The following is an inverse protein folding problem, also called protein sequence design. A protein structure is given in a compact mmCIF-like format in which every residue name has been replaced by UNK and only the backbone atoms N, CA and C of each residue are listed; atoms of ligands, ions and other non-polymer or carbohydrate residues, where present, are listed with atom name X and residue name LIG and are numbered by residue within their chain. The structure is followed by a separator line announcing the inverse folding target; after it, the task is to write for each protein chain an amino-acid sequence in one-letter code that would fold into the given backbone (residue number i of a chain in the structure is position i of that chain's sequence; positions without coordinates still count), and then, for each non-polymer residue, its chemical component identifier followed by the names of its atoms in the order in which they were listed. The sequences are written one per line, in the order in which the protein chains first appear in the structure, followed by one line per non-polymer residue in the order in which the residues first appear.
data_IF_813407230333
#
_entry.id   IF_813407230333
#
_cell.length_a   1.000
_cell.length_b   1.000
_cell.length_c   1.000
_cell.angle_alpha   90.00
_cell.angle_beta   90.00
_cell.angle_gamma   90.00
#
_symmetry.space_group_name_H-M   'P 1'
#
loop_
_entity.id
_entity.type
_entity.pdbx_description
1 polymer ?
#
# COMPACT_ATOMS: atom_id res chain seq x y z
N UNK A 1 -19.79 -15.52 70.24
CA UNK A 1 -19.48 -14.88 69.64
C UNK A 1 -18.83 -14.98 68.28
N UNK A 2 -19.57 -14.12 67.08
CA UNK A 2 -19.18 -13.83 66.18
C UNK A 2 -19.14 -12.77 65.37
N UNK A 3 -17.52 -12.33 64.90
CA UNK A 3 -18.01 -12.12 63.44
C UNK A 3 -16.83 -12.06 62.63
N UNK A 4 -16.67 -12.41 61.28
CA UNK A 4 -16.37 -11.56 60.16
C UNK A 4 -15.49 -11.09 59.44
N UNK A 5 -14.91 -11.12 58.54
CA UNK A 5 -14.16 -10.66 57.15
C UNK A 5 -12.42 -10.23 57.72
N UNK A 6 -11.60 -10.82 56.71
CA UNK A 6 -11.22 -9.79 55.68
C UNK A 6 -10.01 -10.72 55.06
N UNK A 7 -10.26 -11.09 53.60
CA UNK A 7 -9.91 -10.95 52.81
C UNK A 7 -8.23 -9.70 52.86
N UNK A 8 -6.96 -10.73 53.18
CA UNK A 8 -6.15 -10.15 52.61
C UNK A 8 -5.63 -10.13 51.44
N UNK A 9 -5.75 -9.61 50.12
CA UNK A 9 -5.36 -9.02 48.77
C UNK A 9 -3.92 -9.77 49.05
N UNK A 10 -3.92 -10.70 47.71
CA UNK A 10 -2.30 -11.10 46.58
C UNK A 10 -2.50 -9.87 46.02
N UNK A 11 -1.93 -8.95 46.58
CA UNK A 11 -0.81 -8.38 45.49
C UNK A 11 0.42 -8.73 45.09
N UNK A 12 0.51 -9.87 43.87
CA UNK A 12 1.41 -9.41 43.17
C UNK A 12 1.28 -10.17 41.84
N UNK A 13 2.00 -9.48 41.16
CA UNK A 13 1.97 -10.12 39.12
C UNK A 13 1.17 -9.91 38.69
N UNK A 14 0.89 -8.17 38.09
CA UNK A 14 0.35 -7.60 36.82
C UNK A 14 2.04 -7.20 36.29
N UNK A 15 2.73 -8.46 35.80
CA UNK A 15 3.75 -8.32 35.37
C UNK A 15 4.16 -8.64 33.84
N UNK A 16 2.88 -8.02 32.93
CA UNK A 16 3.15 -8.29 31.36
C UNK A 16 2.13 -7.53 30.30
N UNK A 17 2.94 -6.27 29.69
CA UNK A 17 1.87 -6.12 28.98
C UNK A 17 2.95 -4.82 27.96
N UNK A 18 3.54 -4.26 28.90
CA UNK A 18 4.26 -2.92 28.44
C UNK A 18 5.43 -3.18 27.29
N UNK A 19 5.80 -4.25 27.03
CA UNK A 19 6.87 -4.69 25.65
C UNK A 19 6.23 -4.94 24.27
N UNK A 20 5.18 -5.76 25.03
CA UNK A 20 4.14 -6.16 23.37
C UNK A 20 3.56 -5.41 22.78
N UNK A 21 2.64 -3.87 23.36
CA UNK A 21 2.57 -2.76 23.20
C UNK A 21 3.29 -1.76 22.00
N UNK A 22 4.60 -1.80 22.52
CA UNK A 22 5.56 -0.93 21.80
C UNK A 22 5.90 -1.55 20.51
N UNK A 23 6.13 -2.84 20.56
CA UNK A 23 6.12 -3.82 19.54
C UNK A 23 5.46 -4.03 18.68
N UNK A 24 4.21 -3.84 18.51
CA UNK A 24 3.13 -3.87 18.06
C UNK A 24 2.64 -2.64 17.29
N UNK A 25 2.95 -1.43 17.92
CA UNK A 25 3.13 -0.23 17.38
C UNK A 25 4.51 -0.03 16.20
N UNK A 26 5.30 0.00 17.03
CA UNK A 26 6.67 -0.47 16.00
C UNK A 26 6.33 -0.81 14.62
N UNK A 27 6.08 -2.28 14.89
CA UNK A 27 5.42 -3.53 13.55
C UNK A 27 4.20 -2.58 12.51
N UNK A 28 3.22 -1.49 13.29
CA UNK A 28 2.51 -1.22 12.99
C UNK A 28 2.66 -0.34 11.85
N UNK A 29 3.99 1.12 12.12
CA UNK A 29 4.28 1.93 11.78
C UNK A 29 4.87 1.34 10.77
N UNK A 30 5.53 0.02 11.01
CA UNK A 30 7.07 -0.49 9.73
C UNK A 30 5.85 -0.94 8.32
N UNK A 31 4.64 -1.14 8.74
CA UNK A 31 3.53 -2.24 7.81
C UNK A 31 3.41 -0.70 6.46
N UNK A 32 2.81 0.55 7.89
CA UNK A 32 2.79 1.61 6.92
C UNK A 32 3.73 2.48 6.13
N UNK A 33 4.83 2.12 6.53
CA UNK A 33 5.99 2.40 5.71
C UNK A 33 6.36 2.04 4.25
N UNK A 34 6.18 0.49 4.86
CA UNK A 34 6.43 -0.43 3.54
C UNK A 34 5.02 -0.19 2.51
N UNK A 35 3.09 0.11 2.83
CA UNK A 35 2.89 0.13 2.01
C UNK A 35 3.14 1.33 1.03
N UNK A 36 3.03 2.44 1.85
CA UNK A 36 3.53 3.64 1.04
C UNK A 36 4.88 3.45 0.12
N UNK A 37 5.87 3.02 0.53
CA UNK A 37 7.06 2.52 -0.57
C UNK A 37 6.68 1.96 -1.94
N UNK A 38 5.89 1.10 -1.39
CA UNK A 38 5.49 -0.35 -2.63
C UNK A 38 4.45 0.97 -3.74
N UNK A 39 3.31 1.82 -3.40
CA UNK A 39 2.49 2.11 -4.14
C UNK A 39 2.99 3.42 -4.38
N UNK A 40 4.32 3.86 -3.82
CA UNK A 40 4.79 5.47 -4.29
C UNK A 40 6.02 4.58 -5.58
N UNK A 41 6.36 3.61 -5.61
CA UNK A 41 7.15 3.09 -6.19
C UNK A 41 6.53 2.64 -8.02
N UNK A 42 5.44 2.09 -7.54
CA UNK A 42 4.33 1.99 -8.95
C UNK A 42 3.70 3.23 -9.70
N UNK A 43 3.50 3.92 -8.28
CA UNK A 43 3.15 5.11 -9.14
C UNK A 43 4.47 5.71 -9.63
N UNK A 44 5.44 6.17 -9.26
CA UNK A 44 6.46 6.86 -10.19
C UNK A 44 6.73 5.74 -11.23
N UNK A 45 6.42 4.74 -11.37
CA UNK A 45 6.88 3.78 -12.74
C UNK A 45 5.57 3.94 -13.93
N UNK A 46 4.93 4.62 -13.41
CA UNK A 46 3.74 5.08 -14.55
C UNK A 46 3.78 6.45 -14.86
N UNK A 47 4.21 7.16 -13.83
CA UNK A 47 4.56 8.58 -14.10
C UNK A 47 5.26 9.89 -15.16
N UNK A 48 5.99 8.83 -15.74
CA UNK A 48 6.43 9.53 -16.48
C UNK A 48 5.85 9.21 -17.95
N UNK A 49 5.00 8.58 -17.98
CA UNK A 49 3.81 8.42 -19.34
C UNK A 49 2.26 9.23 -19.23
N UNK A 50 2.55 10.19 -17.84
CA UNK A 50 1.97 11.17 -18.25
C UNK A 50 1.40 12.13 -18.82
N UNK A 51 0.84 12.44 -19.49
CA UNK A 51 0.70 13.72 -20.30
C UNK A 51 0.93 13.91 -22.02
N UNK A 52 0.53 14.87 -22.74
CA UNK A 52 0.48 14.77 -24.05
C UNK A 52 2.36 14.56 -24.56
N UNK A 53 3.32 14.75 -23.46
CA UNK A 53 4.49 14.59 -23.71
C UNK A 53 5.08 13.26 -23.21
N UNK A 54 4.26 12.29 -22.68
CA UNK A 54 4.58 11.02 -21.99
C UNK A 54 5.18 10.09 -22.77
N UNK A 55 6.28 9.68 -22.04
CA UNK A 55 7.12 8.17 -22.78
C UNK A 55 6.19 6.91 -22.51
N UNK A 56 6.50 6.24 -23.70
CA UNK A 56 6.08 4.91 -23.77
C UNK A 56 6.70 3.86 -23.03
N UNK A 57 6.18 3.38 -22.61
CA UNK A 57 6.91 1.90 -21.43
C UNK A 57 7.07 0.79 -22.63
N UNK A 58 8.30 0.16 -22.50
CA UNK A 58 8.57 -0.65 -23.37
C UNK A 58 9.01 -1.87 -22.34
N UNK A 59 8.05 -3.40 -22.26
CA UNK A 59 7.86 -4.05 -21.20
C UNK A 59 8.15 -5.51 -22.39
N UNK A 60 9.16 -6.06 -21.95
CA UNK A 60 8.89 -7.22 -22.09
C UNK A 60 8.56 -8.34 -20.72
N UNK A 61 7.00 -9.12 -21.44
CA UNK A 61 6.39 -10.14 -21.19
C UNK A 61 6.96 -11.57 -20.22
N UNK A 62 6.60 -12.31 -19.19
CA UNK A 62 7.14 -13.25 -18.93
C UNK A 62 7.17 -14.65 -19.68
N UNK A 63 6.51 -14.09 -20.77
CA UNK A 63 6.00 -14.96 -22.20
C UNK A 63 7.03 -14.81 -23.26
N UNK A 64 7.85 -13.84 -23.29
CA UNK A 64 8.81 -13.24 -24.35
C UNK A 64 7.89 -12.46 -25.00
N UNK A 65 6.64 -12.31 -25.13
CA UNK A 65 6.02 -10.69 -25.69
C UNK A 65 6.83 -9.46 -25.46
N UNK A 66 7.21 -8.40 -26.51
CA UNK A 66 7.51 -7.00 -26.27
C UNK A 66 5.97 -6.29 -26.44
N UNK A 67 5.50 -5.47 -25.08
CA UNK A 67 4.78 -4.78 -25.11
C UNK A 67 5.18 -3.26 -25.53
N UNK A 68 4.65 -2.53 -25.81
CA UNK A 68 4.99 -1.15 -25.99
C UNK A 68 3.71 -0.24 -25.71
N UNK A 69 3.89 0.35 -24.51
CA UNK A 69 2.12 1.08 -24.64
C UNK A 69 2.91 2.63 -23.52
N UNK A 70 1.73 3.37 -23.82
CA UNK A 70 1.73 4.60 -22.75
C UNK A 70 0.50 4.68 -21.95
N UNK A 71 -0.24 3.66 -21.53
CA UNK A 71 -1.75 3.58 -20.94
C UNK A 71 -1.46 3.13 -19.73
N UNK A 72 -1.69 3.92 -18.38
CA UNK A 72 -1.22 3.38 -17.26
C UNK A 72 -2.13 2.15 -16.92
N UNK A 73 -3.60 1.71 -17.55
CA UNK A 73 -3.95 0.96 -17.41
C UNK A 73 -3.46 -0.18 -17.55
N UNK A 74 -2.83 -0.31 -19.24
CA UNK A 74 -2.75 -1.76 -19.54
C UNK A 74 -0.68 -1.90 -18.67
N UNK A 75 -0.11 -1.10 -18.72
CA UNK A 75 1.11 -1.23 -18.06
C UNK A 75 1.31 -1.61 -16.74
N UNK A 76 -0.03 -1.25 -16.03
CA UNK A 76 -0.08 -1.94 -14.77
C UNK A 76 -0.61 -2.92 -14.54
N UNK A 77 -1.68 -3.89 -15.61
CA UNK A 77 -2.29 -5.06 -15.54
C UNK A 77 -1.00 -6.19 -16.14
N UNK A 78 -0.16 -5.22 -16.58
CA UNK A 78 1.33 -6.62 -17.23
C UNK A 78 1.83 -6.60 -16.05
N UNK A 79 2.47 -5.38 -14.96
CA UNK A 79 3.30 -5.90 -14.42
C UNK A 79 3.10 -6.57 -13.08
N UNK A 80 4.10 -7.10 -12.76
CA UNK A 80 4.37 -8.15 -11.71
C UNK A 80 4.51 -7.37 -9.94
N UNK A 81 3.05 -7.09 -9.58
CA UNK A 81 3.23 -6.34 -8.15
C UNK A 81 2.86 -7.45 -7.01
N UNK A 82 3.92 -7.70 -6.79
CA UNK A 82 3.69 -8.64 -5.19
C UNK A 82 3.31 -8.15 -3.97
N UNK A 83 3.27 -6.64 -3.77
CA UNK A 83 2.73 -5.79 -2.76
C UNK A 83 1.04 -5.41 -2.69
N UNK A 84 0.62 -6.01 -1.61
CA UNK A 84 -1.08 -5.97 -1.62
C UNK A 84 -1.53 -4.29 -2.18
N UNK A 85 -0.68 -3.39 -1.09
CA UNK A 85 -1.32 -2.20 -1.60
C UNK A 85 -0.94 -1.37 -2.42
N UNK A 86 0.35 -2.06 -3.54
CA UNK A 86 0.59 -1.47 -4.71
C UNK A 86 -0.53 -2.24 -5.75
N UNK A 87 -0.75 -3.60 -5.26
CA UNK A 87 -1.83 -4.24 -6.36
C UNK A 87 -3.24 -3.58 -6.50
N UNK A 88 -3.54 -2.75 -5.01
CA UNK A 88 -4.88 -2.08 -5.09
C UNK A 88 -4.65 -0.79 -6.31
N UNK A 89 -3.64 0.13 -6.33
CA UNK A 89 -3.22 1.24 -7.24
C UNK A 89 -3.34 0.53 -8.90
N UNK A 90 -3.26 -0.93 -8.99
CA UNK A 90 -3.68 -1.69 -9.96
C UNK A 90 -4.99 -1.69 -10.73
N UNK A 91 -6.07 -2.38 -9.59
CA UNK A 91 -7.30 -2.47 -9.89
C UNK A 91 -7.54 -1.06 -9.88
N UNK A 92 -7.47 0.11 -8.99
CA UNK A 92 -8.16 1.88 -8.96
C UNK A 92 -7.82 2.24 -10.60
N UNK A 93 -6.97 2.01 -11.26
CA UNK A 93 -6.38 2.14 -12.76
C UNK A 93 -7.18 1.46 -13.48
N UNK A 94 -7.55 0.35 -13.48
CA UNK A 94 -8.30 -0.41 -14.18
C UNK A 94 -10.05 -0.25 -14.06
N UNK A 95 -10.44 -0.06 -12.55
CA UNK A 95 -11.90 0.86 -12.51
C UNK A 95 -11.96 2.12 -13.11
N UNK A 96 -10.89 2.94 -13.25
CA UNK A 96 -11.12 4.09 -13.59
C UNK A 96 -10.69 3.88 -15.32
N UNK A 97 -10.38 3.00 -16.21
CA UNK A 97 -10.22 2.29 -17.46
C UNK A 97 -11.58 2.10 -18.08
N UNK A 98 -12.81 1.07 -16.52
CA UNK A 98 -14.07 1.03 -17.14
C UNK A 98 -14.86 2.00 -16.65
N UNK A 99 -14.67 2.80 -16.27
CA UNK A 99 -15.94 3.72 -15.31
C UNK A 99 -15.57 5.22 -16.64
N UNK A 100 -14.60 5.70 -16.84
CA UNK A 100 -14.26 6.76 -17.55
C UNK A 100 -13.46 6.76 -18.89
N UNK A 101 -12.74 5.55 -19.03
CA UNK A 101 -11.63 5.37 -20.08
C UNK A 101 -10.70 6.52 -20.34
N UNK A 102 -10.54 7.32 -19.59
CA UNK A 102 -9.63 7.96 -19.40
C UNK A 102 -8.80 8.54 -18.05
N UNK A 103 -7.65 9.35 -17.80
CA UNK A 103 -7.11 9.69 -16.33
C UNK A 103 -6.69 7.85 -15.46
N UNK A 104 -6.33 7.23 -16.21
CA UNK A 104 -5.91 6.05 -15.95
C UNK A 104 -4.60 6.29 -15.19
N UNK A 105 -3.46 7.13 -15.83
CA UNK A 105 -2.36 7.07 -15.21
C UNK A 105 -2.16 8.03 -14.29
N UNK A 106 -3.33 9.38 -14.13
CA UNK A 106 -3.50 10.43 -13.38
C UNK A 106 -3.62 10.01 -12.05
N UNK A 107 -4.76 9.13 -11.81
CA UNK A 107 -5.25 8.52 -11.11
C UNK A 107 -4.48 8.02 -9.74
N UNK A 108 -3.72 7.42 -10.30
CA UNK A 108 -2.42 6.68 -9.82
C UNK A 108 -1.46 6.96 -9.42
N UNK A 109 -1.03 8.19 -10.16
CA UNK A 109 -0.05 9.30 -9.65
C UNK A 109 -0.46 10.05 -8.63
N UNK A 110 -1.65 10.59 -8.70
CA UNK A 110 -2.31 11.17 -7.45
C UNK A 110 -2.25 10.61 -6.24
N UNK A 111 -2.68 9.16 -6.03
CA UNK A 111 -3.18 7.70 -4.83
C UNK A 111 -1.55 8.12 -4.45
N UNK A 112 -0.67 8.03 -5.42
CA UNK A 112 0.69 7.27 -5.20
C UNK A 112 1.41 8.51 -4.16
N UNK A 113 1.00 10.09 -4.97
CA UNK A 113 0.95 11.41 -3.90
C UNK A 113 0.70 11.52 -2.39
N UNK A 114 -0.70 11.08 -2.59
CA UNK A 114 -1.67 11.25 -1.47
C UNK A 114 -1.07 10.18 -0.75
N UNK A 115 -0.93 8.87 -0.61
CA UNK A 115 0.15 8.47 0.15
C UNK A 115 1.41 8.38 0.67
N UNK A 116 2.35 9.12 -0.17
CA UNK A 116 3.33 9.96 0.37
C UNK A 116 3.10 10.74 1.29
N UNK A 117 2.52 11.95 1.10
CA UNK A 117 1.68 13.42 2.30
C UNK A 117 1.59 12.55 3.41
N UNK A 118 1.11 11.35 3.70
CA UNK A 118 0.69 10.93 4.57
C UNK A 118 1.82 9.97 5.60
N UNK A 119 3.03 10.15 5.07
CA UNK A 119 3.88 9.11 5.66
C UNK A 119 4.74 9.90 6.60
#
# INVERSE_FOLDING_TARGET
SLPRTNSQRKSTMAGGNTGETLQERAKGKDIRLSNIVAAKAVANAVRTSLGPRGMDKLMQLSSGEVLISNDGATILSKMNVLHPAAKMLVELSQSQDIEAGDGTTTVVVIAGALLEACG
#
